data_IF_406458218217
#
_entry.id   IF_406458218217
#
_cell.length_a   1.000
_cell.length_b   1.000
_cell.length_c   1.000
_cell.angle_alpha   90.00
_cell.angle_beta   90.00
_cell.angle_gamma   90.00
#
_symmetry.space_group_name_H-M   'P 1'
#
loop_
_entity.id
_entity.type
_entity.pdbx_description
1 polymer ?
#
# COMPACT_ATOMS: atom_id res chain seq x y z
N UNK A 1 28.12 -84.51 64.15
CA UNK A 1 28.62 -82.89 63.50
C UNK A 1 27.15 -82.01 63.03
N UNK A 2 26.55 -81.38 63.83
CA UNK A 2 26.15 -80.03 64.03
C UNK A 2 25.51 -79.25 63.36
N UNK A 3 23.96 -78.92 64.03
CA UNK A 3 22.86 -77.94 63.98
C UNK A 3 21.74 -78.26 62.82
N UNK A 4 20.47 -78.28 63.48
CA UNK A 4 19.02 -77.51 62.67
C UNK A 4 19.87 -76.17 62.99
N UNK A 5 19.18 -74.67 63.13
CA UNK A 5 17.94 -74.25 62.69
C UNK A 5 17.18 -73.56 61.74
N UNK A 6 16.20 -73.38 61.29
CA UNK A 6 15.20 -72.02 61.19
C UNK A 6 15.20 -71.35 60.71
N UNK A 7 14.41 -70.28 59.57
CA UNK A 7 13.87 -68.91 59.57
C UNK A 7 14.50 -68.02 59.79
N UNK A 8 14.49 -66.95 58.28
CA UNK A 8 13.74 -65.87 58.55
C UNK A 8 13.24 -65.53 57.21
N UNK A 9 11.91 -64.90 56.78
CA UNK A 9 11.70 -64.09 55.61
C UNK A 9 12.01 -62.54 56.23
N UNK A 10 13.02 -62.38 55.06
CA UNK A 10 13.06 -60.67 55.27
C UNK A 10 12.80 -60.13 54.05
N UNK A 11 11.37 -59.42 54.01
CA UNK A 11 11.31 -58.28 52.91
C UNK A 11 11.91 -56.83 53.27
N UNK A 12 12.69 -56.72 52.19
CA UNK A 12 13.16 -55.33 52.04
C UNK A 12 12.36 -54.76 50.51
N UNK A 13 11.83 -53.96 51.37
CA UNK A 13 10.88 -53.35 50.85
C UNK A 13 12.01 -52.00 50.12
N UNK A 14 12.38 -51.66 48.83
CA UNK A 14 13.54 -50.50 48.73
C UNK A 14 12.38 -49.91 47.67
N UNK A 15 11.28 -48.93 47.55
CA UNK A 15 11.51 -47.45 46.76
C UNK A 15 11.31 -47.70 45.36
N UNK A 16 10.57 -48.47 44.67
CA UNK A 16 10.30 -47.47 43.09
C UNK A 16 10.92 -45.82 43.16
N UNK A 17 11.55 -45.36 42.13
CA UNK A 17 12.10 -44.30 42.63
C UNK A 17 11.27 -44.36 40.88
N UNK A 18 9.94 -43.56 41.15
CA UNK A 18 9.27 -42.90 40.03
C UNK A 18 9.90 -41.66 39.68
N UNK A 19 10.44 -42.11 38.69
CA UNK A 19 11.03 -40.66 38.19
C UNK A 19 10.21 -40.19 37.06
N UNK A 20 9.19 -39.32 37.67
CA UNK A 20 8.20 -38.58 37.05
C UNK A 20 8.84 -37.33 36.40
N UNK A 21 10.02 -37.43 35.58
CA UNK A 21 10.18 -36.52 34.64
C UNK A 21 9.55 -35.47 34.08
N UNK A 22 9.36 -34.53 34.54
CA UNK A 22 8.51 -33.27 34.35
C UNK A 22 8.90 -33.21 32.82
N UNK A 23 7.94 -34.12 32.27
CA UNK A 23 7.65 -33.92 30.62
C UNK A 23 7.06 -32.37 30.51
N UNK A 24 6.77 -31.28 31.34
CA UNK A 24 6.38 -29.86 31.21
C UNK A 24 7.15 -28.87 29.89
N UNK A 25 8.49 -29.67 29.68
CA UNK A 25 9.09 -28.50 28.96
C UNK A 25 8.94 -28.46 27.32
N UNK A 26 8.39 -29.62 26.77
CA UNK A 26 8.46 -29.95 25.36
C UNK A 26 6.83 -29.30 24.85
N UNK A 27 5.41 -29.86 25.99
CA UNK A 27 4.88 -29.30 25.17
C UNK A 27 4.52 -27.32 25.24
N UNK A 28 5.32 -26.81 25.88
CA UNK A 28 5.41 -25.23 26.25
C UNK A 28 6.29 -25.02 25.46
N UNK A 29 7.50 -25.37 24.69
CA UNK A 29 8.17 -25.28 23.86
C UNK A 29 7.22 -25.60 22.60
N UNK A 30 6.73 -26.56 21.78
CA UNK A 30 5.91 -26.83 20.77
C UNK A 30 5.03 -25.27 21.14
N UNK A 31 4.27 -25.30 22.03
CA UNK A 31 3.11 -23.82 21.93
C UNK A 31 3.69 -22.44 21.56
N UNK A 32 5.02 -22.52 22.14
CA UNK A 32 5.56 -20.91 21.60
C UNK A 32 6.18 -21.24 20.00
N UNK A 33 6.41 -22.37 19.61
CA UNK A 33 6.74 -22.28 18.26
C UNK A 33 5.74 -21.78 17.28
N UNK A 34 4.72 -22.68 18.01
CA UNK A 34 3.02 -22.49 16.90
C UNK A 34 2.70 -20.80 17.31
N UNK A 35 2.81 -20.12 18.17
CA UNK A 35 2.41 -19.09 17.97
C UNK A 35 3.63 -17.68 17.34
N UNK A 36 4.69 -18.09 17.65
CA UNK A 36 5.66 -17.54 16.66
C UNK A 36 5.42 -17.94 15.18
N UNK A 37 5.09 -19.18 14.96
CA UNK A 37 5.01 -18.97 13.35
C UNK A 37 3.44 -18.13 12.92
N UNK A 38 2.43 -18.95 13.85
CA UNK A 38 1.25 -17.70 13.65
C UNK A 38 1.51 -16.28 13.18
N UNK A 39 2.33 -15.75 14.42
CA UNK A 39 2.43 -14.23 14.36
C UNK A 39 3.43 -14.09 12.84
N UNK A 40 4.54 -14.35 12.58
CA UNK A 40 4.98 -14.68 10.88
C UNK A 40 4.06 -14.46 9.87
N UNK A 41 3.27 -15.80 9.58
CA UNK A 41 2.01 -15.52 8.65
C UNK A 41 1.31 -14.74 8.64
N UNK A 42 1.19 -14.22 9.83
CA UNK A 42 -0.25 -13.47 9.89
C UNK A 42 0.61 -11.68 9.02
N UNK A 43 1.88 -11.92 9.87
CA UNK A 43 2.70 -10.59 9.54
C UNK A 43 2.98 -10.34 8.04
N UNK A 44 3.24 -11.56 7.76
CA UNK A 44 3.74 -11.93 5.90
C UNK A 44 2.27 -11.56 5.12
N UNK A 45 1.41 -12.09 5.78
CA UNK A 45 -0.48 -11.58 4.82
C UNK A 45 -0.72 -10.16 5.11
N UNK A 46 -0.27 -9.42 6.01
CA UNK A 46 -0.66 -7.69 5.61
C UNK A 46 0.52 -7.09 5.57
N UNK A 47 1.50 -7.44 4.77
CA UNK A 47 2.62 -7.04 4.23
C UNK A 47 2.39 -7.12 2.40
N UNK A 48 1.68 -7.96 2.00
CA UNK A 48 0.91 -8.41 0.36
C UNK A 48 -0.08 -7.74 0.12
N UNK A 49 -0.87 -6.58 0.98
CA UNK A 49 -1.34 -5.14 0.48
C UNK A 49 -0.93 -4.30 -0.33
N UNK A 50 0.06 -3.95 -0.21
CA UNK A 50 0.58 -2.58 -0.40
C UNK A 50 1.67 -3.29 -2.04
N UNK A 51 0.85 -3.82 -2.80
CA UNK A 51 1.51 -3.80 -3.96
C UNK A 51 0.69 -2.91 -4.74
N UNK A 52 1.57 -1.30 -5.72
CA UNK A 52 0.98 -1.02 -6.61
C UNK A 52 1.08 -1.19 -7.51
N UNK A 53 -0.16 -1.13 -8.25
CA UNK A 53 -0.84 -1.60 -9.35
C UNK A 53 -0.08 -1.46 -10.32
N UNK A 54 0.93 -2.28 -11.16
CA UNK A 54 1.56 -1.93 -12.15
C UNK A 54 0.79 -1.14 -13.25
N UNK A 55 1.78 -0.03 -13.35
CA UNK A 55 0.93 1.35 -14.20
C UNK A 55 1.35 0.88 -15.56
N UNK A 56 0.44 0.45 -16.49
CA UNK A 56 0.81 0.15 -17.82
C UNK A 56 1.49 0.66 -18.32
N UNK A 57 2.70 0.52 -19.24
CA UNK A 57 3.76 0.81 -19.90
C UNK A 57 3.45 1.91 -21.11
N UNK A 58 1.89 1.30 -21.75
CA UNK A 58 1.70 1.80 -22.54
C UNK A 58 1.07 3.10 -21.80
N UNK A 59 0.31 3.62 -20.76
CA UNK A 59 0.31 4.58 -19.69
C UNK A 59 1.40 5.62 -19.82
N UNK A 60 2.63 5.16 -19.26
CA UNK A 60 4.09 5.73 -19.13
C UNK A 60 4.24 6.67 -20.16
N UNK A 61 3.75 6.02 -21.65
CA UNK A 61 4.24 7.13 -22.77
C UNK A 61 3.27 7.92 -23.17
N UNK A 62 1.99 7.50 -22.61
CA UNK A 62 0.96 9.02 -22.58
C UNK A 62 0.81 9.59 -21.80
N UNK A 63 1.51 9.43 -20.54
CA UNK A 63 1.84 10.58 -19.31
C UNK A 63 3.03 11.12 -19.89
N UNK A 64 4.48 11.03 -20.43
CA UNK A 64 4.83 12.04 -21.25
C UNK A 64 4.63 12.84 -22.42
N UNK A 65 3.63 12.30 -22.87
CA UNK A 65 2.82 12.91 -24.17
C UNK A 65 1.91 14.13 -23.79
N UNK A 66 1.06 13.39 -22.07
CA UNK A 66 0.17 14.72 -21.55
C UNK A 66 1.29 15.64 -21.15
N UNK A 67 2.18 15.23 -20.67
CA UNK A 67 2.70 16.36 -19.54
C UNK A 67 3.58 17.50 -20.40
N UNK A 68 3.60 17.17 -22.02
CA UNK A 68 4.38 18.20 -22.65
C UNK A 68 3.30 18.93 -23.52
N UNK A 69 2.58 18.37 -23.56
CA UNK A 69 1.03 19.22 -24.23
C UNK A 69 0.68 20.06 -23.33
N UNK A 70 0.72 19.66 -21.86
CA UNK A 70 0.33 20.86 -21.08
C UNK A 70 0.93 21.92 -20.69
N UNK A 71 2.44 21.41 -20.70
CA UNK A 71 3.55 22.33 -20.68
C UNK A 71 3.80 23.41 -21.37
N UNK A 72 3.31 22.89 -23.17
CA UNK A 72 2.96 23.41 -24.24
C UNK A 72 2.11 24.55 -23.93
N UNK A 73 0.89 24.23 -23.27
CA UNK A 73 -0.16 25.08 -23.33
C UNK A 73 0.60 26.25 -21.96
N UNK A 74 0.86 25.71 -20.62
CA UNK A 74 1.21 26.56 -20.25
C UNK A 74 2.16 28.03 -20.44
N UNK A 75 2.92 27.48 -21.27
CA UNK A 75 4.53 28.32 -21.89
C UNK A 75 3.67 28.95 -23.28
N UNK A 76 2.19 28.91 -23.37
CA UNK A 76 1.90 29.51 -24.60
C UNK A 76 2.31 29.12 -26.15
N UNK A 77 3.33 27.87 -25.92
CA UNK A 77 3.73 27.57 -27.36
C UNK A 77 2.21 26.98 -27.82
N UNK A 78 1.74 26.08 -27.38
CA UNK A 78 0.31 25.83 -27.85
C UNK A 78 -1.15 26.23 -27.26
N UNK A 79 -1.70 26.92 -28.27
CA UNK A 79 -3.10 27.68 -28.26
C UNK A 79 -3.84 26.51 -27.19
N UNK A 80 -4.63 27.43 -26.17
CA UNK A 80 -5.50 27.37 -25.36
C UNK A 80 -6.27 27.98 -25.52
N UNK A 81 -7.66 27.98 -25.95
CA UNK A 81 -8.83 29.04 -26.05
C UNK A 81 -9.16 29.12 -24.68
N UNK A 82 -9.19 30.57 -24.18
CA UNK A 82 -9.68 30.93 -22.79
C UNK A 82 -11.32 31.22 -22.69
N UNK A 83 -11.66 30.12 -21.67
CA UNK A 83 -13.43 29.92 -21.62
C UNK A 83 -13.73 30.59 -20.09
N UNK A 84 -14.65 30.44 -19.72
CA UNK A 84 -15.52 30.81 -18.42
C UNK A 84 -15.22 29.75 -17.73
N UNK A 85 -14.50 29.64 -16.83
CA UNK A 85 -14.34 28.87 -15.69
C UNK A 85 -15.67 28.78 -14.32
N UNK A 86 -16.81 29.89 -14.36
CA UNK A 86 -17.11 30.06 -13.77
C UNK A 86 -16.75 31.85 -12.74
N UNK A 87 -18.32 32.32 -12.16
CA UNK A 87 -18.00 33.48 -11.64
C UNK A 87 -17.32 34.57 -12.44
N UNK A 88 -17.55 34.67 -13.78
CA UNK A 88 -17.05 35.39 -14.47
C UNK A 88 -15.22 35.67 -15.05
N UNK A 89 -14.81 34.56 -14.30
CA UNK A 89 -13.56 34.19 -14.70
C UNK A 89 -13.16 33.62 -15.58
N UNK A 90 -12.38 34.02 -16.35
CA UNK A 90 -11.85 33.30 -17.45
C UNK A 90 -10.55 32.54 -17.17
N UNK A 91 -10.24 31.23 -17.71
CA UNK A 91 -9.03 30.51 -17.69
C UNK A 91 -9.19 29.65 -19.07
N UNK A 92 -7.78 29.20 -19.71
CA UNK A 92 -7.37 28.09 -20.59
C UNK A 92 -8.43 26.95 -20.72
N UNK A 93 -8.99 26.87 -21.34
CA UNK A 93 -10.14 25.43 -21.97
C UNK A 93 -9.46 24.20 -21.67
N UNK A 94 -8.17 24.02 -21.49
CA UNK A 94 -7.59 22.58 -20.84
C UNK A 94 -7.60 23.06 -19.70
N UNK A 95 -7.33 23.76 -18.75
CA UNK A 95 -7.77 23.90 -17.40
C UNK A 95 -8.86 23.28 -16.96
N UNK A 96 -9.72 24.18 -17.67
CA UNK A 96 -11.37 24.08 -17.25
C UNK A 96 -12.05 22.63 -17.56
N UNK A 97 -11.67 22.08 -18.76
CA UNK A 97 -12.16 21.04 -19.57
C UNK A 97 -11.72 19.42 -19.53
N UNK A 98 -9.85 19.94 -18.85
CA UNK A 98 -9.66 18.72 -19.48
C UNK A 98 -8.50 18.70 -20.40
N UNK A 99 -6.95 17.67 -20.96
CA UNK A 99 -7.07 17.61 -22.05
C UNK A 99 -7.22 16.01 -22.63
N UNK A 100 -7.65 15.48 -23.58
CA UNK A 100 -7.86 14.36 -24.76
C UNK A 100 -6.61 13.93 -25.31
N UNK A 101 -6.03 12.83 -24.38
CA UNK A 101 -4.82 12.19 -25.37
C UNK A 101 -4.80 10.40 -25.50
N UNK A 102 -4.88 10.50 -26.39
CA UNK A 102 -5.56 8.51 -26.21
C UNK A 102 -6.84 8.17 -25.65
N UNK A 103 -7.83 8.96 -26.08
CA UNK A 103 -8.96 8.67 -25.41
C UNK A 103 -9.49 8.80 -24.16
N UNK A 104 -8.01 9.32 -23.38
CA UNK A 104 -8.66 9.51 -22.11
C UNK A 104 -8.24 10.78 -21.44
N UNK A 105 -9.12 11.61 -21.08
CA UNK A 105 -9.60 12.64 -20.73
C UNK A 105 -8.43 12.77 -19.03
N UNK A 106 -7.53 13.56 -19.05
CA UNK A 106 -6.55 14.62 -18.10
C UNK A 106 -6.56 15.01 -17.81
N UNK A 107 -6.39 15.95 -16.58
CA UNK A 107 -7.01 17.13 -15.97
C UNK A 107 -5.49 17.50 -14.81
N UNK A 108 -5.33 18.81 -14.99
CA UNK A 108 -4.21 19.33 -14.40
C UNK A 108 -4.18 20.38 -13.18
N UNK A 109 -3.20 20.61 -12.49
CA UNK A 109 -2.75 21.84 -11.97
C UNK A 109 -1.86 22.11 -11.22
N UNK A 110 -1.18 23.11 -11.02
CA UNK A 110 -0.15 23.74 -10.81
C UNK A 110 -0.56 24.12 -9.27
N UNK A 111 0.56 23.40 -8.13
CA UNK A 111 0.28 24.21 -6.48
C UNK A 111 0.57 25.28 -6.60
N UNK A 112 0.28 26.04 -5.39
CA UNK A 112 0.62 27.48 -5.22
C UNK A 112 -0.36 28.11 -6.19
N UNK A 113 -0.91 28.01 -7.39
CA UNK A 113 -1.85 28.30 -8.22
C UNK A 113 -3.41 28.42 -8.01
N UNK A 114 -3.92 29.19 -8.60
CA UNK A 114 -5.43 28.72 -8.20
C UNK A 114 -5.99 27.97 -9.71
N UNK A 115 -6.59 26.66 -9.30
CA UNK A 115 -6.91 25.97 -10.00
C UNK A 115 -8.27 26.04 -11.09
N UNK A 116 -8.61 25.93 -11.87
CA UNK A 116 -10.23 25.91 -12.60
C UNK A 116 -10.21 24.30 -13.04
N UNK A 117 -9.69 23.07 -12.79
CA UNK A 117 -10.10 21.78 -13.11
C UNK A 117 -11.16 21.37 -12.42
N UNK A 118 -11.52 20.24 -12.53
CA UNK A 118 -12.90 19.85 -11.42
C UNK A 118 -13.08 19.61 -9.95
N UNK A 119 -11.21 19.11 -9.87
CA UNK A 119 -11.13 18.80 -8.60
C UNK A 119 -10.94 20.28 -7.59
N UNK A 120 -10.27 21.25 -8.14
CA UNK A 120 -10.25 22.54 -7.74
C UNK A 120 -11.08 23.28 -7.66
N UNK A 121 -12.44 22.98 -8.43
CA UNK A 121 -13.97 23.37 -8.50
C UNK A 121 -14.43 23.15 -7.51
N UNK A 122 -14.07 21.81 -6.66
CA UNK A 122 -14.90 21.24 -5.50
C UNK A 122 -15.90 20.34 -6.46
N UNK A 123 -16.28 19.89 -8.13
CA UNK A 123 -16.95 19.19 -8.71
C UNK A 123 -16.73 17.86 -8.63
N UNK A 124 -15.67 17.37 -8.57
CA UNK A 124 -14.94 15.80 -7.79
C UNK A 124 -13.99 15.59 -6.54
N UNK A 125 -14.59 14.48 -5.96
CA UNK A 125 -14.01 14.34 -4.37
C UNK A 125 -12.46 13.67 -4.89
N UNK A 126 -11.64 14.02 -4.33
CA UNK A 126 -10.25 13.36 -4.30
C UNK A 126 -10.34 12.11 -4.12
N UNK A 127 -11.47 11.14 -3.31
CA UNK A 127 -11.31 10.11 -3.52
C UNK A 127 -11.44 9.53 -5.33
N UNK A 128 -11.75 10.13 -5.88
CA UNK A 128 -12.42 9.97 -7.38
C UNK A 128 -11.48 10.60 -8.39
N UNK A 129 -10.26 10.58 -7.76
CA UNK A 129 -9.30 10.84 -8.90
C UNK A 129 -8.12 10.21 -8.82
N UNK A 130 -7.12 9.69 -10.04
CA UNK A 130 -5.90 9.10 -9.69
C UNK A 130 -4.67 9.75 -10.11
N UNK A 131 -4.08 10.44 -9.53
CA UNK A 131 -3.02 11.09 -9.88
C UNK A 131 -2.01 9.78 -10.76
N UNK A 132 -1.93 10.61 -11.84
CA UNK A 132 -0.82 9.51 -13.29
C UNK A 132 0.88 10.52 -12.82
N UNK A 133 0.58 11.77 -12.95
CA UNK A 133 2.29 12.46 -12.60
C UNK A 133 1.75 13.39 -11.69
N UNK A 134 3.05 13.48 -10.83
CA UNK A 134 3.70 14.63 -10.25
C UNK A 134 5.50 15.34 -10.25
N UNK A 135 5.07 16.32 -11.41
CA UNK A 135 6.38 17.00 -11.58
C UNK A 135 6.74 18.06 -10.62
N UNK A 136 7.61 18.06 -9.69
CA UNK A 136 8.23 18.74 -8.81
C UNK A 136 9.43 19.65 -9.75
N UNK A 137 9.85 19.01 -10.49
CA UNK A 137 11.21 19.38 -11.01
C UNK A 137 11.28 20.91 -11.30
N UNK A 138 10.27 21.52 -11.88
CA UNK A 138 9.71 22.88 -12.63
C UNK A 138 9.94 24.43 -11.12
N UNK A 139 9.62 25.49 -11.35
CA UNK A 139 9.24 26.27 -10.39
C UNK A 139 8.39 26.56 -9.63
N UNK A 140 7.38 25.56 -9.93
CA UNK A 140 5.50 24.95 -9.46
C UNK A 140 5.72 23.62 -9.50
N UNK A 141 5.19 22.89 -8.73
CA UNK A 141 4.71 21.35 -8.79
C UNK A 141 3.46 21.41 -10.02
N UNK A 142 3.71 20.73 -11.00
CA UNK A 142 2.68 20.33 -11.67
C UNK A 142 1.96 18.75 -11.26
N UNK A 143 0.68 18.73 -11.27
CA UNK A 143 0.03 17.49 -11.00
C UNK A 143 -0.67 17.08 -12.17
N UNK A 144 -0.41 15.68 -12.77
CA UNK A 144 -1.92 15.55 -13.50
C UNK A 144 -2.02 14.20 -12.75
N UNK A 145 -3.61 14.44 -13.50
CA UNK A 145 -4.65 13.02 -13.03
C UNK A 145 -5.70 12.57 -13.98
N UNK A 146 -6.41 11.39 -13.94
CA UNK A 146 -7.75 11.40 -13.99
C UNK A 146 -8.59 10.77 -13.11
N UNK A 147 -9.59 11.19 -13.81
CA UNK A 147 -10.76 10.64 -12.72
C UNK A 147 -11.44 9.40 -13.21
N UNK A 148 -11.37 8.45 -12.03
CA UNK A 148 -11.73 7.19 -11.99
C UNK A 148 -13.30 6.81 -12.03
N UNK A 149 -13.74 6.29 -13.34
CA UNK A 149 -15.22 5.86 -13.21
C UNK A 149 -15.27 4.79 -12.00
#
# INVERSE_FOLDING_TARGET
MIHAPSTTFTKSNETASSSRRVRLGMPLLLAMGVVLLVAIVAGVSISAAAVPAATPVAAAADVMAVRTAVLDRLDGVAADPMVEAGAGALAPASSVRGLSVGGTSYYYYVEGQRGYDPLSRGEVAPSQVREVLRDARGASTLVIYTIAR
#
